data_IF_435095406824
#
_entry.id   IF_435095406824
#
_cell.length_a   1.000
_cell.length_b   1.000
_cell.length_c   1.000
_cell.angle_alpha   90.00
_cell.angle_beta   90.00
_cell.angle_gamma   90.00
#
_symmetry.space_group_name_H-M   'P 1'
#
loop_
_entity.id
_entity.type
_entity.pdbx_description
1 polymer ?
#
# COMPACT_ATOMS: atom_id res chain seq x y z
N UNK A 1 -12.52 -9.60 11.53
CA UNK A 1 -11.59 -8.84 11.52
C UNK A 1 -10.01 -8.68 10.91
N UNK A 2 -9.76 -7.93 10.21
CA UNK A 2 -8.60 -8.02 9.07
C UNK A 2 -7.32 -8.72 10.13
N UNK A 3 -6.84 -9.94 9.85
CA UNK A 3 -5.82 -10.59 10.75
C UNK A 3 -4.78 -10.99 9.65
N UNK A 4 -3.23 -11.26 10.15
CA UNK A 4 -2.34 -11.50 9.12
C UNK A 4 -2.25 -12.97 8.60
N UNK A 5 -3.22 -13.57 9.89
CA UNK A 5 -3.61 -15.49 9.56
C UNK A 5 -4.69 -15.08 8.16
N UNK A 6 -5.60 -14.25 8.16
CA UNK A 6 -6.50 -14.57 7.25
C UNK A 6 -6.18 -13.64 5.98
N UNK A 7 -4.57 -12.79 6.18
CA UNK A 7 -3.99 -12.59 4.61
C UNK A 7 -3.09 -13.61 4.27
N UNK A 8 -2.38 -14.32 5.31
CA UNK A 8 -1.62 -15.41 4.69
C UNK A 8 -2.47 -16.80 4.42
N UNK A 9 -3.79 -16.65 4.51
CA UNK A 9 -4.35 -18.27 4.03
C UNK A 9 -4.56 -17.75 2.76
N UNK A 10 -5.41 -16.16 2.48
CA UNK A 10 -5.65 -15.85 1.19
C UNK A 10 -4.75 -15.53 0.26
N UNK A 11 -3.70 -14.85 0.33
CA UNK A 11 -2.71 -14.76 -0.03
C UNK A 11 -1.27 -15.44 -0.33
N UNK A 12 -0.27 -15.87 -1.38
CA UNK A 12 0.72 -15.89 -1.35
C UNK A 12 1.71 -14.55 -1.54
N UNK A 13 2.56 -14.14 -0.92
CA UNK A 13 3.73 -13.17 -1.56
C UNK A 13 4.76 -13.27 -2.47
N UNK A 14 4.55 -12.71 -3.63
CA UNK A 14 5.42 -12.85 -4.24
C UNK A 14 6.18 -11.42 -4.82
N UNK A 15 7.15 -11.42 -4.75
CA UNK A 15 7.96 -10.00 -4.87
C UNK A 15 7.15 -8.45 -5.58
N UNK A 16 6.50 -8.46 -3.76
CA UNK A 16 5.53 -7.28 -3.55
C UNK A 16 4.38 -7.49 -4.29
N UNK A 17 4.01 -8.41 -4.56
CA UNK A 17 2.97 -8.96 -5.14
C UNK A 17 1.71 -9.63 -4.07
N UNK A 18 0.79 -9.99 -3.94
CA UNK A 18 0.15 -10.77 -3.27
C UNK A 18 -0.66 -11.26 -4.74
N UNK A 19 -0.19 -12.90 -4.27
CA UNK A 19 -0.79 -13.93 -5.10
C UNK A 19 -2.05 -14.75 -4.69
N UNK A 20 -3.14 -15.31 -5.43
CA UNK A 20 -4.61 -15.53 -4.81
C UNK A 20 -4.42 -17.33 -4.65
N UNK A 21 -4.09 -17.53 -3.12
CA UNK A 21 -4.14 -18.83 -3.31
C UNK A 21 -5.37 -19.64 -2.93
N UNK A 22 -6.13 -19.00 -2.01
CA UNK A 22 -7.49 -19.00 -1.68
C UNK A 22 -8.66 -18.48 -1.52
N UNK A 23 -9.73 -19.29 -2.57
CA UNK A 23 -11.42 -18.25 -2.96
C UNK A 23 -12.21 -18.85 -2.10
N UNK A 24 -13.01 -18.27 -1.99
CA UNK A 24 -14.54 -18.50 -1.24
C UNK A 24 -15.39 -19.25 -1.82
N UNK A 25 -15.49 -18.53 -3.55
CA UNK A 25 -16.55 -19.44 -4.21
C UNK A 25 -16.14 -20.03 -5.24
N UNK A 26 -16.60 -20.73 -5.70
CA UNK A 26 -16.26 -21.20 -6.82
C UNK A 26 -16.00 -20.97 -8.42
N UNK A 27 -16.89 -19.86 -8.09
CA UNK A 27 -16.49 -18.47 -9.70
C UNK A 27 -15.35 -17.99 -9.57
N UNK A 28 -14.78 -17.80 -8.32
CA UNK A 28 -13.73 -17.10 -8.51
C UNK A 28 -12.14 -18.12 -8.49
N UNK A 29 -12.32 -19.17 -8.75
CA UNK A 29 -11.48 -20.07 -9.06
C UNK A 29 -10.36 -19.63 -10.11
N UNK A 30 -11.13 -18.26 -10.83
CA UNK A 30 -10.10 -18.43 -12.00
C UNK A 30 -9.39 -16.94 -11.80
N UNK A 31 -9.36 -17.37 -10.15
CA UNK A 31 -8.53 -15.89 -9.60
C UNK A 31 -7.20 -16.19 -8.86
N UNK A 32 -7.57 -18.06 -8.81
CA UNK A 32 -6.40 -18.63 -8.21
C UNK A 32 -4.75 -18.37 -9.06
N UNK A 33 -4.09 -18.31 -8.67
CA UNK A 33 -2.46 -18.28 -9.22
C UNK A 33 -2.28 -16.75 -9.52
N UNK A 34 -2.83 -16.28 -9.89
CA UNK A 34 -3.16 -14.34 -10.12
C UNK A 34 -3.14 -13.65 -9.11
N UNK A 35 -2.38 -12.27 -9.42
CA UNK A 35 -1.94 -11.26 -8.79
C UNK A 35 -3.60 -10.56 -8.40
N UNK A 36 -3.51 -10.51 -6.89
CA UNK A 36 -4.65 -10.12 -6.41
C UNK A 36 -5.08 -8.67 -7.01
N UNK A 37 -6.69 -8.00 -6.71
CA UNK A 37 -6.70 -7.06 -6.95
C UNK A 37 -6.83 -6.47 -8.06
N UNK A 38 -7.04 -4.93 -8.33
CA UNK A 38 -7.15 -4.11 -9.60
C UNK A 38 -5.91 -2.69 -9.44
N UNK A 39 -5.69 -1.57 -10.36
CA UNK A 39 -5.16 -0.76 -10.23
C UNK A 39 -5.89 0.21 -10.27
N UNK A 40 -6.36 1.15 -9.32
CA UNK A 40 -7.23 2.16 -9.09
C UNK A 40 -6.39 3.11 -10.19
N UNK A 41 -7.06 4.33 -10.51
CA UNK A 41 -6.92 5.87 -11.37
C UNK A 41 -5.83 6.46 -10.46
N UNK A 42 -5.34 6.30 -9.24
CA UNK A 42 -4.31 6.94 -8.50
C UNK A 42 -3.06 5.81 -8.05
N UNK A 43 -2.87 4.81 -9.30
CA UNK A 43 -1.88 4.31 -9.18
C UNK A 43 -2.06 2.96 -8.09
N UNK A 44 -2.80 2.86 -7.05
CA UNK A 44 -3.17 2.21 -5.83
C UNK A 44 -3.39 0.90 -6.39
N UNK A 45 -2.77 -0.38 -6.07
CA UNK A 45 -3.60 -1.63 -6.30
C UNK A 45 -4.55 -1.96 -5.36
N UNK A 46 -5.70 -2.15 -5.52
CA UNK A 46 -6.99 -2.81 -4.49
C UNK A 46 -7.36 -3.65 -4.53
N UNK A 47 -7.38 -4.24 -3.55
CA UNK A 47 -7.85 -5.81 -3.08
C UNK A 47 -9.03 -5.74 -2.59
N UNK A 48 -10.27 -6.51 -2.66
CA UNK A 48 -11.29 -6.91 -1.69
C UNK A 48 -11.14 -8.16 -1.26
N UNK A 49 -11.49 -7.83 0.07
CA UNK A 49 -11.67 -9.28 1.27
C UNK A 49 -12.72 -9.01 1.52
N UNK A 50 -13.52 -10.21 2.40
CA UNK A 50 -15.00 -9.95 2.79
C UNK A 50 -15.36 -8.90 2.61
N UNK A 51 -16.03 -8.49 1.53
CA UNK A 51 -16.60 -6.95 1.33
C UNK A 51 -16.00 -5.61 1.29
N UNK A 52 -15.05 -5.41 2.15
CA UNK A 52 -13.84 -4.38 2.12
C UNK A 52 -12.91 -4.30 1.71
N UNK A 53 -12.38 -3.27 1.16
CA UNK A 53 -11.59 -2.85 -0.22
C UNK A 53 -10.26 -2.48 0.56
N UNK A 54 -8.87 -3.00 0.42
CA UNK A 54 -8.17 -2.55 1.10
C UNK A 54 -6.27 -2.81 -0.27
N UNK A 55 -5.64 -1.64 0.44
CA UNK A 55 -4.44 -1.56 -0.70
C UNK A 55 -3.41 -2.23 -0.31
N UNK A 56 -2.98 -2.70 -1.71
CA UNK A 56 -2.51 -3.67 -1.50
C UNK A 56 -0.68 -3.59 -0.82
N UNK A 57 -0.11 -2.40 -1.34
CA UNK A 57 0.87 -2.07 0.16
C UNK A 57 0.49 -2.54 1.28
N UNK A 58 -0.51 -2.10 1.90
CA UNK A 58 -1.02 -1.92 3.62
C UNK A 58 -0.93 -3.38 3.81
N UNK A 59 -1.68 -4.70 2.81
CA UNK A 59 -1.65 -5.93 2.79
C UNK A 59 -0.48 -6.56 3.44
N UNK A 60 0.50 -6.48 1.84
CA UNK A 60 1.70 -6.40 2.24
C UNK A 60 2.50 -6.54 3.52
N UNK A 61 2.50 -5.51 3.72
CA UNK A 61 3.13 -4.64 5.43
C UNK A 61 2.48 -5.61 6.51
N UNK A 62 1.31 -5.69 6.27
CA UNK A 62 0.42 -6.81 7.15
C UNK A 62 0.81 -8.05 7.04
N UNK A 63 1.17 -8.31 5.94
CA UNK A 63 1.23 -9.88 5.71
C UNK A 63 2.63 -10.26 6.68
N UNK A 64 3.62 -9.16 6.33
CA UNK A 64 5.56 -9.48 6.90
C UNK A 64 5.04 -8.84 8.12
N UNK A 65 4.40 -7.94 9.07
CA UNK A 65 5.13 -7.08 10.35
C UNK A 65 4.01 -8.26 11.04
N UNK A 66 2.98 -8.40 10.52
CA UNK A 66 2.06 -8.80 11.87
C UNK A 66 1.04 -7.68 12.13
N UNK A 67 1.18 -6.10 12.00
CA UNK A 67 0.05 -5.82 12.61
C UNK A 67 -0.08 -4.45 11.29
N UNK A 68 -0.68 -3.76 11.51
CA UNK A 68 -1.37 -2.83 10.31
C UNK A 68 -1.44 -1.48 11.02
N UNK A 69 -0.14 -0.37 10.90
CA UNK A 69 -0.18 1.07 11.11
C UNK A 69 -1.31 1.83 10.66
N UNK A 70 -0.97 2.67 11.10
CA UNK A 70 -2.00 4.02 10.63
C UNK A 70 -2.27 4.60 9.07
N UNK A 71 -0.99 4.38 8.93
CA UNK A 71 -0.40 4.78 7.64
C UNK A 71 1.17 3.99 7.02
N UNK A 72 0.56 3.33 5.97
CA UNK A 72 2.05 2.69 5.35
C UNK A 72 2.56 3.67 4.13
N UNK A 73 3.76 3.89 3.84
CA UNK A 73 4.51 4.65 3.07
C UNK A 73 5.29 4.02 2.42
N UNK A 74 5.41 4.28 0.74
CA UNK A 74 6.84 3.95 -0.33
C UNK A 74 7.75 4.90 0.18
N UNK A 75 9.15 4.46 0.26
CA UNK A 75 10.43 4.78 0.70
C UNK A 75 10.73 5.27 -0.56
N UNK A 76 10.60 4.99 -1.63
CA UNK A 76 10.89 5.19 -3.09
C UNK A 76 9.41 6.15 -3.81
N UNK A 77 8.80 6.61 -2.98
CA UNK A 77 7.54 6.99 -4.00
C UNK A 77 7.13 6.77 -5.35
N UNK A 78 7.47 5.34 -5.13
CA UNK A 78 6.72 4.08 -6.03
C UNK A 78 5.29 3.61 -5.74
N UNK A 79 4.54 3.27 -6.12
CA UNK A 79 2.85 3.64 -5.61
C UNK A 79 3.10 1.41 -6.07
N UNK A 80 3.55 1.29 -7.07
CA UNK A 80 3.57 0.15 -7.78
C UNK A 80 4.37 -0.72 -7.36
N UNK A 81 5.37 -0.18 -6.70
CA UNK A 81 6.19 -1.27 -6.29
C UNK A 81 6.06 -1.58 -4.81
N UNK A 82 5.30 -2.58 -4.14
CA UNK A 82 4.79 -3.03 -3.23
C UNK A 82 6.02 -3.75 -2.36
N UNK A 83 7.29 -3.96 -2.57
CA UNK A 83 7.96 -4.98 -2.08
C UNK A 83 8.16 -4.31 -0.74
N UNK A 84 8.11 -5.65 0.45
CA UNK A 84 8.58 -4.91 2.23
C UNK A 84 9.72 -4.08 1.90
N UNK A 85 10.69 -4.27 1.48
CA UNK A 85 11.83 -3.69 1.98
C UNK A 85 11.77 -1.94 1.20
N UNK A 86 10.47 -1.65 0.63
CA UNK A 86 10.30 -0.40 0.02
C UNK A 86 8.74 0.39 0.75
N UNK A 87 8.70 -0.42 2.06
CA UNK A 87 7.64 0.21 2.65
C UNK A 87 7.82 0.15 4.27
N UNK A 88 7.21 1.28 4.52
CA UNK A 88 7.82 1.82 6.00
C UNK A 88 6.34 2.18 6.79
N UNK A 89 6.28 2.38 8.34
CA UNK A 89 5.46 2.62 9.08
C UNK A 89 5.50 3.90 8.94
N UNK A 90 4.20 4.95 8.66
CA UNK A 90 4.50 6.39 8.70
C UNK A 90 3.69 6.63 9.81
N UNK A 91 3.88 7.82 10.65
CA UNK A 91 3.03 8.34 11.33
C UNK A 91 2.15 9.40 10.38
N UNK A 92 1.03 9.82 10.56
CA UNK A 92 0.02 10.36 9.62
C UNK A 92 1.09 11.88 9.02
N UNK A 93 1.60 12.84 10.07
CA UNK A 93 2.66 13.69 10.07
C UNK A 93 4.21 13.47 9.14
N UNK A 94 4.60 12.64 9.37
CA UNK A 94 5.56 12.01 8.67
C UNK A 94 5.19 11.64 6.94
N UNK A 95 4.17 11.04 6.99
CA UNK A 95 3.37 10.85 5.20
C UNK A 95 3.14 11.96 4.98
N UNK A 96 2.90 13.38 5.39
CA UNK A 96 2.67 14.85 4.82
C UNK A 96 4.36 15.17 4.69
N UNK A 97 5.44 15.03 5.14
CA UNK A 97 6.77 15.60 4.61
C UNK A 97 7.34 14.54 3.35
N UNK A 98 6.66 13.61 2.73
CA UNK A 98 7.15 12.69 1.71
C UNK A 98 6.62 13.15 0.98
N UNK A 99 5.08 14.00 0.94
CA UNK A 99 3.94 14.36 -0.32
C UNK A 99 5.47 15.43 -1.30
N UNK A 100 5.44 15.60 -2.06
CA UNK A 100 6.11 16.30 -2.89
C UNK A 100 5.65 17.50 -2.97
N UNK A 101 6.82 18.81 -2.42
CA UNK A 101 6.49 19.70 -2.47
C UNK A 101 5.79 20.38 -4.05
N UNK A 102 4.81 21.06 -3.28
CA UNK A 102 3.58 21.49 -4.53
C UNK A 102 4.89 22.74 -5.60
N UNK A 103 4.03 22.68 -6.63
CA UNK A 103 4.85 23.27 -7.96
C UNK A 103 5.31 24.71 -7.62
N UNK A 104 5.02 24.97 -6.77
CA UNK A 104 5.03 26.68 -6.22
C UNK A 104 5.71 26.71 -5.55
N UNK A 105 6.65 25.96 -4.86
CA UNK A 105 8.22 25.89 -4.18
C UNK A 105 9.13 26.34 -5.03
N UNK A 106 9.66 27.38 -5.57
CA UNK A 106 10.87 27.65 -6.00
C UNK A 106 12.29 27.71 -5.22
N UNK A 107 11.69 27.70 -3.80
CA UNK A 107 13.45 27.61 -2.81
C UNK A 107 13.44 26.48 -2.62
N UNK A 108 12.78 25.09 -3.05
CA UNK A 108 13.39 23.34 -2.57
C UNK A 108 13.43 23.13 -1.43
N UNK A 109 13.24 23.76 -0.32
CA UNK A 109 13.16 23.72 1.02
C UNK A 109 11.80 23.87 1.61
N UNK A 110 11.75 22.47 2.30
CA UNK A 110 10.33 22.25 2.94
C UNK A 110 10.19 23.76 4.35
N UNK A 111 9.20 24.21 4.12
CA UNK A 111 8.90 25.39 5.38
C UNK A 111 9.47 26.90 5.64
N UNK A 112 9.51 27.51 4.31
CA UNK A 112 10.70 28.62 4.35
C UNK A 112 9.87 29.59 3.28
N UNK A 113 8.88 30.57 3.70
CA UNK A 113 8.27 31.72 2.98
C UNK A 113 9.03 32.92 3.49
N UNK A 114 9.15 33.53 1.81
CA UNK A 114 10.17 34.63 2.31
C UNK A 114 9.20 35.87 3.26
N UNK A 115 9.07 36.37 4.39
CA UNK A 115 8.65 37.62 4.08
C UNK A 115 9.43 38.68 3.96
N UNK A 116 9.16 39.38 2.47
CA UNK A 116 9.30 40.41 2.42
C UNK A 116 8.35 41.47 2.91
N UNK A 117 9.02 42.28 3.16
CA UNK A 117 8.49 43.80 3.77
C UNK A 117 8.81 44.94 2.80
#
# INVERSE_FOLDING_TARGET
>A
MLTQELVKELFDYVDGKLIRIKVSHKNLNMFLGKEAGHVSKFGYRLIKINGKTYRAHRLVFLYHKGYMPEEVDHINGSKSDNRIENLRSANRQENQWNRKTGSNNTSGIKGIAWSTR
#
